data_IF_523374539337
#
_entry.id   IF_523374539337
#
_cell.length_a   1.000
_cell.length_b   1.000
_cell.length_c   1.000
_cell.angle_alpha   90.00
_cell.angle_beta   90.00
_cell.angle_gamma   90.00
#
_symmetry.space_group_name_H-M   'P 1'
#
loop_
_entity.id
_entity.type
_entity.pdbx_description
1 polymer ?
#
# COMPACT_ATOMS: atom_id res chain seq x y z
N UNK A 1 22.87 -35.85 14.70
CA UNK A 1 21.74 -34.42 15.24
C UNK A 1 22.97 -33.15 15.08
N UNK A 2 22.71 -32.50 13.93
CA UNK A 2 23.23 -31.61 13.43
C UNK A 2 22.59 -30.22 13.42
N UNK A 3 23.59 -29.72 14.46
CA UNK A 3 23.32 -28.43 15.10
C UNK A 3 22.78 -27.50 13.48
N UNK A 4 21.80 -26.47 12.99
CA UNK A 4 22.27 -25.48 12.07
C UNK A 4 22.34 -24.21 12.54
N UNK A 5 23.52 -23.67 12.05
CA UNK A 5 24.22 -22.23 12.45
C UNK A 5 22.76 -21.14 11.02
N UNK A 6 22.50 -20.75 12.06
CA UNK A 6 22.11 -19.24 11.50
C UNK A 6 22.97 -18.03 10.98
N UNK A 7 22.15 -18.73 9.62
CA UNK A 7 22.73 -17.80 8.41
C UNK A 7 23.44 -15.92 9.30
N UNK A 8 24.20 -15.04 9.73
CA UNK A 8 24.80 -14.03 10.41
C UNK A 8 23.93 -13.19 9.37
N UNK A 9 23.94 -13.12 7.73
CA UNK A 9 23.66 -12.37 7.23
C UNK A 9 21.62 -11.93 7.05
N UNK A 10 21.11 -12.74 7.94
CA UNK A 10 19.66 -12.76 7.96
C UNK A 10 19.49 -11.49 9.01
N UNK A 11 20.63 -11.21 10.20
CA UNK A 11 20.53 -10.26 11.29
C UNK A 11 20.56 -8.89 10.87
N UNK A 12 21.43 -8.47 9.55
CA UNK A 12 21.84 -7.38 9.74
C UNK A 12 21.08 -6.61 8.58
N UNK A 13 20.36 -7.39 7.84
CA UNK A 13 18.84 -7.12 6.18
C UNK A 13 18.15 -6.50 7.60
N UNK A 14 17.51 -6.96 8.57
CA UNK A 14 16.55 -6.69 9.86
C UNK A 14 16.92 -4.94 10.33
N UNK A 15 18.29 -4.29 10.33
CA UNK A 15 18.39 -3.52 11.16
C UNK A 15 18.39 -2.22 9.88
N UNK A 16 18.83 -2.24 8.61
CA UNK A 16 18.88 -1.33 7.87
C UNK A 16 17.02 -0.81 7.00
N UNK A 17 16.45 -1.62 7.55
CA UNK A 17 14.97 -1.36 7.03
C UNK A 17 13.72 -1.53 8.65
N UNK A 18 14.53 -1.56 9.72
CA UNK A 18 14.16 -1.16 10.92
C UNK A 18 13.45 0.38 10.61
N UNK A 19 14.29 1.41 9.97
CA UNK A 19 13.45 2.32 10.09
C UNK A 19 12.54 2.41 9.16
N UNK A 20 12.06 1.56 7.97
CA UNK A 20 10.67 1.71 7.03
C UNK A 20 9.49 1.25 8.11
N UNK A 21 9.68 0.14 8.96
CA UNK A 21 8.95 -0.38 9.49
C UNK A 21 8.98 0.20 11.36
N UNK A 22 10.34 1.27 11.63
CA UNK A 22 9.35 2.01 12.66
C UNK A 22 9.44 3.17 12.72
N UNK A 23 9.11 4.35 11.32
CA UNK A 23 9.31 5.67 11.42
C UNK A 23 8.02 6.14 11.02
N UNK A 24 7.03 5.88 12.09
CA UNK A 24 5.21 6.84 11.61
C UNK A 24 5.03 6.81 13.09
N UNK A 25 5.42 7.70 13.83
CA UNK A 25 5.18 8.38 15.07
C UNK A 25 4.09 9.72 14.90
N UNK A 26 3.51 9.31 15.53
CA UNK A 26 1.91 10.77 15.38
C UNK A 26 3.12 11.69 15.88
N UNK A 27 2.42 13.10 15.32
CA UNK A 27 3.18 14.53 16.48
C UNK A 27 2.60 14.82 17.54
N UNK A 28 2.99 15.16 18.59
CA UNK A 28 2.34 15.15 19.62
C UNK A 28 0.89 15.91 20.07
N UNK A 29 1.14 14.99 21.33
CA UNK A 29 0.67 15.72 22.94
C UNK A 29 1.16 15.38 23.99
N UNK A 30 1.77 16.70 24.28
CA UNK A 30 2.24 16.94 25.68
C UNK A 30 2.02 16.39 27.18
N UNK A 31 2.61 15.92 28.14
CA UNK A 31 1.95 16.33 29.20
C UNK A 31 2.24 14.71 30.38
N UNK A 32 2.90 14.28 31.17
CA UNK A 32 2.83 13.08 32.15
C UNK A 32 4.14 12.78 32.40
N UNK A 33 5.02 13.32 33.60
CA UNK A 33 6.20 12.78 34.17
C UNK A 33 6.24 11.45 34.10
N UNK A 34 7.79 10.56 33.92
CA UNK A 34 7.77 9.20 34.37
C UNK A 34 7.77 8.64 35.53
N UNK A 35 7.82 7.09 35.85
CA UNK A 35 7.95 6.94 37.25
C UNK A 35 7.72 5.17 36.94
N UNK A 36 8.58 4.79 37.66
CA UNK A 36 8.69 3.05 37.26
C UNK A 36 8.49 2.23 35.79
N UNK A 37 9.46 1.44 35.18
CA UNK A 37 9.81 0.26 35.33
C UNK A 37 11.43 -0.45 35.47
N UNK A 38 12.13 -0.51 36.32
CA UNK A 38 13.21 -1.28 36.54
C UNK A 38 13.35 -2.51 35.73
N UNK A 39 14.04 -2.34 34.36
CA UNK A 39 14.77 -3.82 34.48
C UNK A 39 15.81 -4.22 34.93
N UNK A 40 15.53 -5.27 35.64
CA UNK A 40 16.53 -6.19 36.43
C UNK A 40 17.48 -7.13 35.62
N UNK A 41 18.78 -6.89 34.86
CA UNK A 41 19.43 -7.92 34.08
C UNK A 41 21.19 -7.28 34.74
N UNK A 42 21.28 -7.60 35.96
CA UNK A 42 23.21 -7.89 36.14
C UNK A 42 23.14 -8.74 37.32
N UNK A 43 23.93 -9.85 37.16
CA UNK A 43 25.05 -10.43 38.38
C UNK A 43 26.04 -11.28 37.46
N UNK A 44 27.13 -10.82 37.13
CA UNK A 44 28.30 -11.75 37.10
C UNK A 44 29.46 -10.77 37.47
N UNK A 45 30.59 -10.96 38.33
CA UNK A 45 31.26 -10.25 38.96
C UNK A 45 32.41 -9.72 38.69
N UNK A 46 32.84 -8.81 39.75
CA UNK A 46 33.96 -8.25 39.22
C UNK A 46 35.43 -8.55 39.71
N UNK A 47 36.80 -8.29 38.52
CA UNK A 47 37.91 -8.37 39.26
C UNK A 47 38.64 -7.22 38.92
N UNK A 48 39.31 -6.63 39.64
CA UNK A 48 39.84 -5.25 38.97
C UNK A 48 41.28 -5.83 39.12
N UNK A 49 42.02 -5.19 38.02
CA UNK A 49 43.58 -4.86 38.54
C UNK A 49 43.97 -3.51 37.80
N UNK A 50 44.60 -2.50 38.42
CA UNK A 50 45.07 -1.39 37.96
C UNK A 50 46.73 -1.28 37.76
N UNK A 51 46.94 -0.36 36.74
CA UNK A 51 48.23 0.28 36.96
C UNK A 51 48.76 0.59 35.57
N UNK A 52 49.26 1.72 34.84
CA UNK A 52 49.99 2.02 33.91
C UNK A 52 49.46 3.02 32.62
N UNK A 53 49.75 4.48 33.06
CA UNK A 53 49.56 5.04 32.40
C UNK A 53 50.40 5.23 31.05
N UNK A 54 50.04 6.06 30.10
CA UNK A 54 50.97 7.18 29.46
C UNK A 54 50.08 7.59 28.22
N UNK A 55 50.13 8.92 27.75
CA UNK A 55 49.87 9.36 26.83
C UNK A 55 48.68 9.97 26.39
N UNK A 56 47.89 11.05 26.25
CA UNK A 56 46.78 11.84 25.79
C UNK A 56 47.63 12.31 24.48
N UNK A 57 47.48 11.59 23.34
CA UNK A 57 47.30 11.94 21.91
C UNK A 57 45.90 12.32 21.37
N UNK A 58 45.36 13.40 20.60
CA UNK A 58 44.26 13.74 20.11
C UNK A 58 43.84 12.27 19.03
N UNK A 59 42.57 11.39 19.37
CA UNK A 59 41.79 10.42 18.01
C UNK A 59 40.37 10.95 18.69
N UNK A 60 40.37 12.41 18.67
CA UNK A 60 38.82 12.44 17.96
C UNK A 60 38.56 13.48 17.47
N UNK A 61 39.67 12.59 15.92
CA UNK A 61 39.48 13.09 13.86
C UNK A 61 39.74 11.79 13.55
N UNK A 62 38.69 11.67 13.42
CA UNK A 62 38.83 9.82 12.16
C UNK A 62 38.28 8.76 12.77
N UNK A 63 36.68 9.01 12.60
CA UNK A 63 35.80 7.99 11.90
C UNK A 63 34.31 8.97 11.31
N UNK A 64 34.63 9.75 10.62
CA UNK A 64 33.68 10.41 9.62
C UNK A 64 33.66 9.82 8.17
N UNK A 65 34.38 8.72 8.12
CA UNK A 65 35.26 7.98 6.77
C UNK A 65 35.07 6.55 6.86
N UNK A 66 34.01 6.43 6.73
CA UNK A 66 33.55 4.98 6.21
C UNK A 66 32.57 5.28 6.15
N UNK A 67 31.71 5.60 5.26
CA UNK A 67 30.92 6.37 3.83
C UNK A 67 31.85 6.60 2.79
N UNK A 68 31.73 6.13 1.62
CA UNK A 68 32.63 5.97 0.87
C UNK A 68 33.86 5.41 0.71
N UNK A 69 33.85 3.89 0.53
CA UNK A 69 34.74 2.90 -0.12
C UNK A 69 34.18 1.30 -0.35
N UNK A 70 33.41 1.55 -1.63
CA UNK A 70 33.48 -0.25 -2.38
C UNK A 70 31.87 -0.51 -2.05
N UNK A 71 31.14 0.30 -2.93
CA UNK A 71 29.84 -0.34 -3.77
C UNK A 71 29.61 0.73 -4.50
N UNK A 72 29.31 0.17 -6.03
CA UNK A 72 29.89 0.90 -7.25
C UNK A 72 28.68 1.52 -7.37
N UNK A 73 28.71 3.06 -7.20
CA UNK A 73 27.74 3.97 -7.75
C UNK A 73 27.08 3.73 -9.14
N UNK A 74 26.54 2.56 -9.45
CA UNK A 74 25.38 2.37 -10.40
C UNK A 74 24.36 3.24 -10.05
N UNK A 75 23.81 4.23 -10.34
CA UNK A 75 22.01 5.23 -9.87
C UNK A 75 20.85 3.99 -9.71
N UNK A 76 20.80 4.16 -8.49
CA UNK A 76 19.45 3.41 -7.75
C UNK A 76 18.43 3.74 -9.28
N UNK A 77 18.21 2.85 -10.03
CA UNK A 77 17.17 2.34 -10.78
C UNK A 77 16.05 2.46 -9.95
N UNK A 78 15.42 3.43 -10.23
CA UNK A 78 13.84 3.57 -10.09
C UNK A 78 13.15 1.94 -10.55
N UNK A 79 12.89 0.88 -9.56
CA UNK A 79 12.50 -0.81 -10.66
C UNK A 79 10.91 0.11 -11.16
N UNK A 80 10.68 -0.12 -12.12
CA UNK A 80 9.19 -0.27 -13.04
C UNK A 80 8.54 -1.17 -13.18
N UNK A 81 7.17 -0.87 -12.85
CA UNK A 81 6.11 -1.74 -13.61
C UNK A 81 5.19 -1.08 -14.53
N UNK A 82 5.77 -1.61 -16.14
CA UNK A 82 5.48 -0.36 -16.98
C UNK A 82 5.57 1.10 -16.50
N UNK A 83 4.49 2.25 -16.64
CA UNK A 83 5.54 3.23 -15.84
C UNK A 83 5.04 3.59 -14.51
N UNK A 84 4.35 2.62 -13.96
CA UNK A 84 4.49 2.76 -12.33
C UNK A 84 5.91 2.42 -11.93
N UNK A 85 5.83 3.49 -10.82
CA UNK A 85 7.38 3.67 -10.31
C UNK A 85 7.49 2.70 -8.64
N UNK A 86 7.72 1.55 -8.58
CA UNK A 86 7.52 0.88 -7.52
C UNK A 86 8.51 1.15 -6.14
N UNK A 87 8.03 1.37 -4.80
CA UNK A 87 8.54 1.81 -3.99
C UNK A 87 9.95 1.09 -3.38
N UNK A 88 10.86 1.35 -2.78
CA UNK A 88 12.08 0.94 -2.82
C UNK A 88 12.27 -0.70 -2.20
N UNK A 89 10.97 -0.68 -0.70
CA UNK A 89 11.13 -1.91 -0.09
C UNK A 89 10.50 -2.74 -0.87
N UNK A 90 9.98 -2.68 -2.25
CA UNK A 90 9.62 -3.60 -3.06
C UNK A 90 10.76 -4.88 -3.41
N UNK A 91 12.03 -4.19 -3.06
CA UNK A 91 13.17 -5.33 -3.44
C UNK A 91 13.77 -6.17 -2.08
N UNK A 92 12.92 -5.28 -0.97
CA UNK A 92 13.04 -6.17 0.05
C UNK A 92 12.37 -7.63 0.70
N UNK A 93 13.31 -8.84 0.25
CA UNK A 93 12.73 -10.12 0.30
C UNK A 93 12.01 -10.42 1.33
N UNK A 94 12.43 -9.88 2.58
CA UNK A 94 11.06 -10.41 3.44
C UNK A 94 9.51 -9.62 3.32
N UNK A 95 9.33 -8.25 2.81
CA UNK A 95 8.58 -7.90 2.11
C UNK A 95 7.32 -8.40 1.89
N UNK A 96 8.07 -9.78 1.04
CA UNK A 96 6.97 -10.67 0.39
C UNK A 96 6.72 -12.18 1.17
N UNK A 97 6.89 -11.86 2.51
CA UNK A 97 6.72 -13.08 3.72
C UNK A 97 6.54 -12.62 4.70
N UNK A 98 5.00 -13.16 5.12
CA UNK A 98 4.12 -12.91 5.87
C UNK A 98 4.69 -12.60 7.29
N UNK A 99 5.14 -11.12 8.22
CA UNK A 99 5.22 -11.26 9.15
C UNK A 99 5.19 -11.43 10.89
N UNK A 100 5.26 -12.78 11.47
CA UNK A 100 5.06 -13.41 12.85
C UNK A 100 4.96 -12.40 14.05
N UNK A 101 5.64 -11.18 13.71
CA UNK A 101 5.71 -10.29 14.85
C UNK A 101 4.77 -9.03 14.41
N UNK A 102 3.52 -9.60 15.10
CA UNK A 102 2.31 -8.40 15.18
C UNK A 102 2.92 -7.22 14.79
N UNK A 103 3.14 -6.48 15.21
CA UNK A 103 3.65 -4.81 15.17
C UNK A 103 4.04 -4.65 13.58
N UNK A 104 5.41 -5.23 13.10
CA UNK A 104 5.93 -5.54 11.67
C UNK A 104 4.89 -5.75 10.89
N UNK A 105 3.90 -7.27 10.91
CA UNK A 105 3.18 -7.37 9.91
C UNK A 105 1.75 -6.26 10.18
N UNK A 106 1.35 -5.68 11.06
CA UNK A 106 0.33 -4.27 11.23
C UNK A 106 1.43 -3.41 9.88
N UNK A 107 2.50 -2.80 10.01
CA UNK A 107 2.68 -1.95 9.29
C UNK A 107 3.23 -2.63 7.63
N UNK A 108 3.85 -3.93 7.35
CA UNK A 108 3.66 -4.35 6.69
C UNK A 108 2.37 -4.38 5.52
N UNK A 109 1.11 -4.66 6.62
CA UNK A 109 0.00 -4.84 6.08
C UNK A 109 -0.41 -3.24 5.11
N UNK A 110 -0.10 -2.05 6.10
CA UNK A 110 -0.40 -0.96 5.82
C UNK A 110 0.34 -0.54 4.54
N UNK A 111 1.11 -0.68 3.89
CA UNK A 111 2.38 -0.37 3.14
C UNK A 111 1.94 -1.78 1.90
N UNK A 112 1.35 -2.97 2.34
CA UNK A 112 0.64 -3.29 1.28
C UNK A 112 -0.36 -2.77 0.43
N UNK A 113 -0.99 -2.12 1.36
CA UNK A 113 -2.79 -1.73 0.92
C UNK A 113 -2.56 -0.50 0.56
N UNK A 114 -1.55 0.40 0.68
CA UNK A 114 -1.22 1.78 0.01
C UNK A 114 -0.55 1.26 -1.49
N UNK A 115 0.24 0.29 -1.50
CA UNK A 115 0.46 -0.07 -3.14
C UNK A 115 0.05 -0.72 -3.76
N UNK A 116 -0.96 -1.64 -3.21
CA UNK A 116 -2.22 -2.21 -4.06
C UNK A 116 -3.18 -0.71 -4.75
N UNK A 117 -3.95 -0.30 -3.58
CA UNK A 117 -4.42 0.81 -4.29
C UNK A 117 -4.19 1.67 -5.28
N UNK A 118 -2.62 2.30 -4.70
CA UNK A 118 -1.60 2.74 -5.88
C UNK A 118 -1.80 2.68 -7.37
N UNK A 119 -1.07 1.49 -7.33
CA UNK A 119 -1.18 0.63 -8.37
C UNK A 119 -2.67 0.45 -9.31
N UNK A 120 -3.59 -0.08 -8.26
CA UNK A 120 -4.86 -0.16 -9.05
C UNK A 120 -5.17 0.78 -9.76
N UNK A 121 -5.18 2.00 -9.02
CA UNK A 121 -5.63 3.68 -9.59
C UNK A 121 -4.96 4.07 -10.78
N UNK A 122 -3.53 3.66 -10.54
CA UNK A 122 -2.97 4.57 -11.87
C UNK A 122 -3.22 3.41 -13.05
N UNK A 123 -2.96 1.88 -12.71
CA UNK A 123 -3.45 1.10 -13.84
C UNK A 123 -4.96 1.02 -14.60
N UNK A 124 -5.78 1.59 -13.93
CA UNK A 124 -6.82 1.41 -13.81
C UNK A 124 -7.50 -0.07 -13.89
N UNK A 125 -7.51 -0.44 -12.48
CA UNK A 125 -7.57 -2.30 -12.18
C UNK A 125 -8.62 -2.15 -11.45
N UNK A 126 -9.79 -2.86 -11.34
CA UNK A 126 -10.83 -2.81 -10.37
C UNK A 126 -10.72 -4.18 -10.11
N UNK A 127 -10.09 -4.90 -10.09
CA UNK A 127 -10.57 -6.42 -9.75
C UNK A 127 -9.38 -7.46 -9.45
N UNK A 128 -9.20 -7.80 -8.59
CA UNK A 128 -7.99 -8.95 -8.19
C UNK A 128 -8.81 -10.24 -7.99
N UNK A 129 -7.95 -11.01 -9.02
CA UNK A 129 -8.05 -12.57 -8.22
C UNK A 129 -7.30 -12.98 -7.28
N UNK A 130 -7.75 -13.66 -6.57
CA UNK A 130 -6.41 -14.50 -5.39
C UNK A 130 -5.59 -15.49 -6.27
N UNK A 131 -6.04 -16.10 -7.03
CA UNK A 131 -5.52 -17.17 -7.99
C UNK A 131 -5.04 -16.59 -9.34
N UNK A 132 -5.44 -15.37 -10.01
CA UNK A 132 -5.00 -14.78 -10.84
C UNK A 132 -3.66 -14.35 -11.02
N UNK A 133 -2.77 -14.17 -11.90
CA UNK A 133 -1.93 -13.68 -11.94
C UNK A 133 -1.74 -11.68 -12.12
N UNK A 134 -1.08 -11.40 -10.98
CA UNK A 134 -1.10 -10.32 -10.58
C UNK A 134 0.17 -8.92 -10.15
N UNK A 135 0.65 -8.78 -11.30
CA UNK A 135 1.57 -7.84 -11.27
C UNK A 135 2.85 -7.19 -9.53
N UNK A 136 1.82 -7.06 -9.13
CA UNK A 136 2.10 -6.46 -7.14
C UNK A 136 2.84 -7.80 -6.70
N UNK A 137 2.06 -8.71 -7.07
CA UNK A 137 2.52 -10.12 -5.93
C UNK A 137 3.30 -11.14 -6.26
N UNK A 138 4.57 -10.95 -7.49
CA UNK A 138 5.57 -11.31 -7.42
C UNK A 138 6.79 -10.24 -7.88
N UNK A 139 7.67 -10.43 -7.44
CA UNK A 139 8.73 -9.84 -7.79
C UNK A 139 9.82 -11.23 -8.70
N UNK A 140 10.17 -10.79 -9.34
CA UNK A 140 11.00 -11.55 -10.34
C UNK A 140 12.57 -11.42 -9.90
N UNK A 141 12.73 -10.08 -9.74
CA UNK A 141 14.50 -9.08 -8.97
C UNK A 141 14.61 -10.10 -8.05
N UNK A 142 14.17 -10.23 -7.23
CA UNK A 142 14.51 -10.88 -6.23
C UNK A 142 14.04 -12.23 -6.06
N UNK A 143 13.28 -13.10 -6.90
CA UNK A 143 13.05 -14.47 -7.19
C UNK A 143 11.85 -14.65 -6.06
N UNK A 144 10.71 -13.29 -5.06
CA UNK A 144 9.63 -14.00 -4.57
C UNK A 144 8.21 -13.04 -5.12
N UNK A 145 7.40 -14.33 -4.43
CA UNK A 145 6.35 -14.25 -4.65
C UNK A 145 5.07 -14.18 -3.22
N UNK A 146 4.35 -13.62 -2.91
CA UNK A 146 3.57 -13.92 -1.70
C UNK A 146 2.73 -15.32 -1.97
N UNK A 147 2.45 -16.09 -0.96
CA UNK A 147 1.73 -16.91 -0.95
C UNK A 147 0.29 -16.66 -1.00
N UNK A 148 -0.38 -17.42 -1.08
CA UNK A 148 -1.91 -17.24 -1.07
C UNK A 148 -2.83 -17.02 0.45
N UNK A 149 -1.89 -17.48 1.61
CA UNK A 149 -2.19 -16.90 2.60
C UNK A 149 -2.29 -15.51 2.41
N UNK A 150 -1.07 -14.77 2.30
CA UNK A 150 -0.11 -13.36 2.36
C UNK A 150 -1.26 -12.09 1.44
N UNK A 151 -1.81 -13.01 0.20
CA UNK A 151 -2.61 -12.31 -0.41
C UNK A 151 -4.29 -12.14 -0.03
N UNK A 152 -4.70 -12.92 0.61
CA UNK A 152 -5.55 -13.39 1.33
C UNK A 152 -5.74 -12.34 2.05
N UNK A 153 -4.48 -12.12 3.01
CA UNK A 153 -4.62 -11.17 4.42
C UNK A 153 -4.60 -9.73 4.28
N UNK A 154 -3.80 -9.56 3.32
CA UNK A 154 -3.85 -8.46 2.38
C UNK A 154 -4.97 -7.53 2.06
N UNK A 155 -5.58 -8.63 1.40
CA UNK A 155 -7.02 -8.04 0.62
C UNK A 155 -8.10 -7.71 1.56
N UNK A 156 -8.16 -9.22 2.89
CA UNK A 156 -9.23 -9.00 3.58
C UNK A 156 -9.14 -7.73 4.77
N UNK A 157 -7.27 -7.43 5.04
CA UNK A 157 -7.32 -5.98 5.69
C UNK A 157 -7.70 -4.46 4.70
N UNK A 158 -7.49 -4.58 3.41
CA UNK A 158 -8.45 -3.50 2.34
C UNK A 158 -10.13 -4.15 2.40
N UNK A 159 -10.66 -4.74 2.47
CA UNK A 159 -12.00 -5.16 2.82
C UNK A 159 -12.56 -4.80 4.25
N UNK A 160 -11.96 -5.03 5.25
CA UNK A 160 -11.99 -4.60 6.48
C UNK A 160 -12.07 -2.94 6.99
N UNK A 161 -11.25 -2.42 5.75
CA UNK A 161 -11.50 -0.56 6.00
C UNK A 161 -12.54 0.13 4.73
N UNK A 162 -13.10 -0.81 4.35
CA UNK A 162 -13.95 -0.79 3.27
C UNK A 162 -13.39 0.13 1.75
N UNK A 163 -11.79 -0.53 1.80
CA UNK A 163 -11.43 -0.07 0.50
C UNK A 163 -11.40 -1.75 -0.67
N UNK A 164 -11.67 -2.35 -0.34
CA UNK A 164 -12.35 -3.33 -1.09
C UNK A 164 -13.59 -4.46 -0.71
N UNK A 165 -14.14 -5.15 -1.69
CA UNK A 165 -15.00 -6.13 -1.32
C UNK A 165 -15.04 -7.15 -2.11
N UNK A 166 -14.94 -8.69 -1.38
CA UNK A 166 -14.68 -9.86 -2.12
C UNK A 166 -16.67 -9.93 -2.79
N UNK A 167 -16.16 -10.11 -4.16
CA UNK A 167 -17.21 -10.20 -5.09
C UNK A 167 -18.05 -11.43 -5.05
N UNK A 168 -17.34 -12.75 -5.05
CA UNK A 168 -17.97 -13.87 -4.81
C UNK A 168 -17.93 -14.53 -3.36
N UNK A 169 -18.84 -15.60 -2.78
CA UNK A 169 -18.85 -15.99 -1.70
C UNK A 169 -17.07 -16.64 -1.05
N UNK A 170 -16.77 -17.13 -2.00
CA UNK A 170 -15.21 -17.97 -1.72
C UNK A 170 -13.90 -16.59 -1.59
N UNK A 171 -14.36 -15.69 -1.58
CA UNK A 171 -13.42 -14.70 -1.28
C UNK A 171 -12.52 -15.08 -2.47
N UNK A 172 -12.78 -15.43 -3.60
CA UNK A 172 -11.64 -15.69 -4.77
C UNK A 172 -10.90 -14.12 -5.82
N UNK A 173 -12.26 -13.18 -5.84
CA UNK A 173 -12.28 -12.08 -6.62
C UNK A 173 -12.17 -10.73 -5.43
N UNK A 174 -11.78 -9.76 -5.58
CA UNK A 174 -11.51 -8.54 -4.81
C UNK A 174 -11.94 -7.54 -5.52
N UNK A 175 -13.07 -6.60 -6.01
CA UNK A 175 -13.46 -5.55 -5.73
C UNK A 175 -12.55 -4.27 -5.32
N UNK A 176 -11.81 -3.65 -5.99
CA UNK A 176 -10.88 -2.54 -5.02
C UNK A 176 -11.23 -1.09 -5.10
N UNK A 177 -11.53 -0.23 -4.00
CA UNK A 177 -11.93 0.67 -4.26
C UNK A 177 -11.00 2.05 -3.79
N UNK A 178 -9.79 2.18 -4.74
CA UNK A 178 -8.84 3.29 -3.95
C UNK A 178 -10.13 4.73 -4.27
N UNK A 179 -11.04 5.08 -4.28
CA UNK A 179 -12.00 5.69 -4.25
C UNK A 179 -13.08 5.21 -3.24
N UNK A 180 -13.98 5.89 -2.52
CA UNK A 180 -15.39 5.07 -1.79
C UNK A 180 -16.66 5.04 -2.94
N UNK A 181 -17.32 4.82 -2.98
CA UNK A 181 -18.53 4.70 -3.44
C UNK A 181 -18.57 6.31 -2.98
N UNK A 182 -19.24 6.85 -2.06
CA UNK A 182 -19.47 8.24 -1.88
C UNK A 182 -18.45 9.30 -2.70
N UNK A 183 -17.32 8.99 -2.66
CA UNK A 183 -16.02 10.11 -3.16
C UNK A 183 -16.41 9.61 -5.01
N UNK A 184 -16.58 8.44 -5.63
CA UNK A 184 -16.54 8.47 -7.09
C UNK A 184 -18.40 8.91 -7.12
N UNK A 185 -19.46 9.22 -6.04
CA UNK A 185 -20.36 9.86 -6.32
C UNK A 185 -19.89 11.16 -6.65
N UNK A 186 -19.22 11.83 -5.71
CA UNK A 186 -18.81 13.43 -6.23
C UNK A 186 -18.25 13.44 -7.26
N UNK A 187 -17.23 12.81 -7.15
CA UNK A 187 -16.33 12.65 -9.14
C UNK A 187 -17.18 12.85 -10.28
N UNK A 188 -17.99 11.93 -10.23
CA UNK A 188 -19.02 11.97 -10.96
C UNK A 188 -20.41 13.23 -11.32
N UNK A 189 -20.92 13.87 -10.09
CA UNK A 189 -21.13 15.04 -10.44
C UNK A 189 -20.65 16.14 -10.36
N UNK A 190 -19.10 16.12 -10.32
CA UNK A 190 -18.00 17.17 -10.58
C UNK A 190 -18.31 17.17 -11.99
N UNK A 191 -17.57 15.85 -12.62
CA UNK A 191 -17.55 15.64 -14.37
C UNK A 191 -18.60 16.11 -14.62
N UNK A 192 -19.47 15.87 -14.65
CA UNK A 192 -20.95 15.99 -15.32
C UNK A 192 -20.95 17.84 -15.12
N UNK A 193 -20.83 18.37 -14.24
CA UNK A 193 -20.29 19.90 -14.00
C UNK A 193 -19.73 20.47 -15.01
N UNK A 194 -18.55 20.01 -15.04
CA UNK A 194 -17.35 20.68 -15.24
C UNK A 194 -17.30 20.45 -17.40
N UNK A 195 -18.18 19.07 -17.62
CA UNK A 195 -18.43 19.12 -18.78
C UNK A 195 -19.66 19.75 -19.67
N UNK A 196 -20.34 20.52 -18.86
CA UNK A 196 -22.42 20.93 -18.78
C UNK A 196 -23.26 19.57 -19.57
N UNK A 197 -22.89 18.43 -18.65
CA UNK A 197 -24.01 17.51 -19.31
C UNK A 197 -25.04 17.42 -18.14
N UNK A 198 -25.31 18.40 -17.24
CA UNK A 198 -26.08 18.14 -16.66
C UNK A 198 -27.86 18.01 -16.64
N UNK A 199 -27.63 18.76 -18.19
CA UNK A 199 -29.07 18.67 -18.45
C UNK A 199 -29.56 17.35 -19.59
N UNK A 200 -28.09 16.65 -20.08
CA UNK A 200 -28.16 15.58 -20.65
C UNK A 200 -28.55 14.27 -20.61
N UNK A 201 -29.41 13.29 -21.10
CA UNK A 201 -29.30 12.06 -20.73
C UNK A 201 -27.93 11.74 -21.04
N UNK A 202 -27.53 10.97 -20.68
CA UNK A 202 -26.29 9.97 -20.50
C UNK A 202 -25.98 8.41 -20.63
N UNK A 203 -25.27 7.50 -21.31
CA UNK A 203 -25.15 6.26 -20.95
C UNK A 203 -24.47 5.67 -19.81
N UNK A 204 -24.28 5.16 -19.40
CA UNK A 204 -23.31 4.23 -18.91
C UNK A 204 -22.18 3.93 -19.44
N UNK A 205 -21.83 3.96 -20.74
CA UNK A 205 -20.71 3.45 -21.23
C UNK A 205 -20.13 4.74 -22.00
N UNK A 206 -21.21 5.76 -22.28
CA UNK A 206 -20.58 7.25 -22.47
C UNK A 206 -20.14 7.63 -21.56
N UNK A 207 -20.01 7.21 -20.05
CA UNK A 207 -19.27 8.09 -19.30
C UNK A 207 -18.35 7.24 -18.76
N UNK A 208 -17.81 5.75 -19.09
CA UNK A 208 -16.92 5.15 -19.13
C UNK A 208 -15.81 5.18 -20.02
N UNK A 209 -16.12 5.25 -20.88
CA UNK A 209 -15.47 5.00 -22.40
C UNK A 209 -15.85 6.28 -23.47
N UNK A 210 -16.83 7.27 -23.24
CA UNK A 210 -16.78 8.19 -24.14
C UNK A 210 -16.05 9.31 -24.59
N UNK A 211 -16.08 10.06 -25.05
CA UNK A 211 -14.78 11.12 -25.71
C UNK A 211 -14.38 12.55 -24.38
N UNK A 212 -15.69 12.53 -23.50
CA UNK A 212 -15.72 13.61 -22.22
C UNK A 212 -14.75 12.97 -21.05
N UNK A 213 -14.61 11.80 -20.99
CA UNK A 213 -14.29 11.11 -19.67
C UNK A 213 -12.52 10.72 -19.92
N UNK A 214 -12.08 10.72 -21.21
CA UNK A 214 -10.82 10.62 -21.86
C UNK A 214 -10.08 11.76 -20.78
N UNK A 215 -8.88 11.28 -20.24
CA UNK A 215 -7.67 11.87 -19.70
C UNK A 215 -8.30 12.00 -18.17
N UNK A 216 -9.62 11.43 -17.66
CA UNK A 216 -10.01 11.39 -15.79
C UNK A 216 -9.84 10.19 -15.40
N UNK A 217 -9.97 9.71 -14.24
CA UNK A 217 -10.26 8.82 -13.10
C UNK A 217 -11.63 7.82 -13.45
N UNK A 218 -12.43 8.63 -14.21
CA UNK A 218 -13.53 7.39 -15.02
C UNK A 218 -13.51 7.13 -15.73
N UNK A 219 -12.62 6.84 -16.89
CA UNK A 219 -12.31 6.18 -18.11
C UNK A 219 -11.67 5.48 -17.67
N UNK A 220 -12.86 4.17 -17.99
CA UNK A 220 -12.30 2.81 -18.26
C UNK A 220 -12.57 2.29 -17.03
N UNK A 221 -13.81 3.09 -16.11
CA UNK A 221 -13.96 3.09 -14.61
C UNK A 221 -14.92 1.69 -15.03
N UNK A 222 -15.38 0.71 -13.71
CA UNK A 222 -15.40 -0.44 -13.61
C UNK A 222 -17.20 -0.37 -13.70
N UNK A 223 -18.03 -0.69 -14.34
CA UNK A 223 -19.81 -0.60 -14.30
C UNK A 223 -19.73 -1.11 -13.28
N UNK A 224 -19.79 -2.01 -12.75
CA UNK A 224 -20.30 -2.23 -11.08
C UNK A 224 -20.39 -0.75 -10.13
N UNK A 225 -19.01 -0.41 -9.86
CA UNK A 225 -18.29 0.99 -9.19
C UNK A 225 -19.16 1.64 -9.34
N UNK A 226 -19.32 2.08 -11.04
CA UNK A 226 -19.90 3.49 -11.63
C UNK A 226 -21.67 3.11 -11.13
N UNK A 227 -21.96 1.62 -11.45
CA UNK A 227 -23.61 1.94 -11.29
C UNK A 227 -23.87 2.27 -9.89
N UNK A 228 -23.02 1.45 -8.48
CA UNK A 228 -22.79 1.95 -7.29
C UNK A 228 -23.38 3.00 -6.78
N UNK A 229 -22.42 4.02 -7.48
CA UNK A 229 -21.94 5.58 -7.34
C UNK A 229 -23.51 6.18 -7.91
N UNK A 230 -23.76 5.53 -9.03
CA UNK A 230 -25.24 6.38 -9.85
C UNK A 230 -26.37 6.03 -8.73
N UNK A 231 -26.95 4.95 -8.01
CA UNK A 231 -27.50 4.58 -7.65
C UNK A 231 -27.47 5.64 -5.90
N UNK A 232 -26.42 5.66 -5.79
CA UNK A 232 -25.88 6.43 -4.45
C UNK A 232 -26.99 8.03 -4.50
N UNK A 233 -26.62 8.66 -6.08
CA UNK A 233 -27.09 10.22 -6.67
C UNK A 233 -28.58 9.84 -6.71
N UNK A 234 -28.81 8.79 -7.20
CA UNK A 234 -30.37 8.49 -7.39
C UNK A 234 -31.04 8.24 -6.08
N UNK A 235 -30.39 7.92 -4.86
CA UNK A 235 -31.05 7.89 -3.56
C UNK A 235 -31.20 9.09 -2.78
N UNK A 236 -30.17 10.24 -3.16
CA UNK A 236 -30.00 11.26 -2.98
C UNK A 236 -30.98 12.32 -3.41
N UNK A 237 -31.50 12.12 -4.93
CA UNK A 237 -32.18 12.64 -5.91
C UNK A 237 -31.75 13.39 -7.06
N UNK A 238 -30.20 13.57 -6.74
CA UNK A 238 -29.31 14.06 -7.70
C UNK A 238 -28.66 13.17 -9.18
N UNK A 239 -29.47 12.16 -9.10
CA UNK A 239 -29.53 11.05 -10.69
C UNK A 239 -31.00 10.59 -10.88
N UNK A 240 -31.32 10.39 -11.92
CA UNK A 240 -32.32 9.78 -12.27
C UNK A 240 -31.66 8.37 -13.26
N UNK A 241 -31.96 7.34 -13.08
CA UNK A 241 -31.43 6.01 -13.96
C UNK A 241 -32.82 5.40 -14.71
N UNK A 242 -32.59 5.41 -16.57
CA UNK A 242 -33.42 4.78 -16.95
C UNK A 242 -33.03 3.05 -17.50
N UNK A 243 -33.65 2.86 -17.00
CA UNK A 243 -33.37 0.83 -17.66
C UNK A 243 -33.75 1.17 -19.17
N UNK A 244 -33.04 0.89 -20.15
CA UNK A 244 -32.97 0.36 -21.28
C UNK A 244 -33.15 -0.72 -21.56
N UNK A 245 -33.72 -1.50 -22.84
CA UNK A 245 -34.32 -2.86 -23.10
C UNK A 245 -32.95 -3.70 -22.96
N UNK A 246 -31.63 -3.30 -22.85
CA UNK A 246 -30.95 -4.21 -22.89
C UNK A 246 -30.18 -3.25 -21.12
N UNK A 247 -28.61 -4.57 -21.01
CA UNK A 247 -27.61 -3.48 -19.76
C UNK A 247 -27.18 -2.51 -20.35
N UNK A 248 -26.90 -2.72 -21.06
CA UNK A 248 -26.30 -1.84 -22.20
C UNK A 248 -27.14 -0.23 -22.33
N UNK A 249 -27.99 -0.38 -22.56
CA UNK A 249 -28.82 0.68 -22.89
C UNK A 249 -29.58 1.44 -21.81
N UNK A 250 -28.66 1.35 -20.34
CA UNK A 250 -29.01 2.14 -19.24
C UNK A 250 -28.48 3.80 -19.52
N UNK A 251 -29.90 4.32 -19.21
CA UNK A 251 -29.30 5.62 -19.09
C UNK A 251 -29.27 6.24 -17.77
N UNK A 252 -28.37 7.95 -17.54
CA UNK A 252 -28.78 8.07 -16.37
C UNK A 252 -28.89 9.83 -16.58
N UNK A 253 -29.70 10.91 -16.18
CA UNK A 253 -30.21 11.98 -16.40
C UNK A 253 -29.65 12.45 -15.02
N UNK A 254 -29.11 13.74 -14.55
CA UNK A 254 -28.08 13.90 -13.73
C UNK A 254 -28.98 15.56 -13.19
N UNK A 255 -29.32 15.56 -11.77
CA UNK A 255 -30.08 17.15 -11.44
C UNK A 255 -29.23 17.32 -10.37
N UNK A 256 -28.72 18.31 -10.81
CA UNK A 256 -27.27 19.24 -9.94
C UNK A 256 -27.77 20.65 -10.02
#
# INVERSE_FOLDING_TARGET
MSCSKSNPLISIAYADYFHLFSGLEPASTTIGSPSHFSILLTQIPHSNDTIGGTTLTNQAVCDQKVLERGGSSRGKEMQKLGDFKLPQFFNYPPYFTLQPVRDTREKQVQLWKELILDYCRTQNIFVIGLEDEFPLFTNQVIERSLSHEAKGTFLSALVSEGRAEWIDKGHKKCLILWHRIQDWADIILRFVKETGLEESVMTIEEIRSGIESRGTELHGMDRTVLMRALRLLEQKGKAAIFKGSSADDEGVKFSV
#
